data_IF_913658905612
#
_entry.id   IF_913658905612
#
_cell.length_a   1.000
_cell.length_b   1.000
_cell.length_c   1.000
_cell.angle_alpha   90.00
_cell.angle_beta   90.00
_cell.angle_gamma   90.00
#
_symmetry.space_group_name_H-M   'P 1'
#
loop_
_entity.id
_entity.type
_entity.pdbx_description
1 polymer ?
#
# COMPACT_ATOMS: atom_id res chain seq x y z
N UNK A 1 -6.47 0.08 -4.51
CA UNK A 1 -5.76 -1.04 -4.34
C UNK A 1 -5.95 -1.72 -2.56
N UNK A 2 -6.21 -2.74 -2.49
CA UNK A 2 -6.15 -2.92 -0.78
C UNK A 2 -4.48 -3.06 -0.55
N UNK A 3 -4.00 -3.18 0.72
CA UNK A 3 -2.76 -3.79 0.58
C UNK A 3 -2.73 -4.90 0.47
N UNK A 4 -3.52 -6.21 0.57
CA UNK A 4 -3.22 -7.40 0.02
C UNK A 4 -3.60 -7.37 -1.66
N UNK A 5 -3.91 -6.31 -2.05
CA UNK A 5 -3.54 -6.56 -3.93
C UNK A 5 -2.04 -5.62 -4.12
N UNK A 6 -1.91 -4.85 -3.83
CA UNK A 6 -0.82 -3.95 -3.57
C UNK A 6 0.44 -4.89 -3.12
N UNK A 7 0.54 -6.17 -2.53
CA UNK A 7 1.05 -7.04 -2.31
C UNK A 7 1.20 -7.87 -3.37
N UNK A 8 0.21 -8.77 -3.83
CA UNK A 8 0.11 -9.37 -4.92
C UNK A 8 0.81 -8.39 -6.33
N UNK A 9 0.56 -7.33 -6.49
CA UNK A 9 1.07 -6.38 -7.40
C UNK A 9 2.79 -6.58 -7.53
N UNK A 10 3.12 -6.19 -6.10
CA UNK A 10 4.79 -5.81 -6.20
C UNK A 10 5.46 -7.32 -5.73
N UNK A 11 4.76 -8.35 -5.62
CA UNK A 11 5.32 -9.63 -5.02
C UNK A 11 5.71 -9.28 -3.58
N UNK A 12 5.34 -8.24 -2.41
CA UNK A 12 6.39 -8.10 -1.39
C UNK A 12 4.90 -8.31 -0.42
N UNK A 13 5.75 -9.16 0.61
CA UNK A 13 4.39 -9.57 1.76
C UNK A 13 4.29 -8.04 2.29
N UNK A 14 2.71 -8.68 3.22
CA UNK A 14 1.88 -7.47 3.51
C UNK A 14 2.90 -6.78 4.71
N UNK A 15 3.71 -7.63 5.79
CA UNK A 15 4.29 -6.87 6.72
C UNK A 15 5.26 -5.81 5.99
N UNK A 16 5.88 -6.26 5.50
CA UNK A 16 6.73 -5.24 4.05
C UNK A 16 6.20 -4.04 3.78
N UNK A 17 4.56 -4.22 3.62
CA UNK A 17 4.37 -2.65 2.78
C UNK A 17 4.07 -2.32 4.45
N UNK A 18 3.18 -2.71 5.25
CA UNK A 18 3.33 -2.23 6.37
C UNK A 18 4.21 -1.43 7.02
N UNK A 19 5.89 -2.40 7.07
CA UNK A 19 6.66 -1.70 7.79
C UNK A 19 6.99 -0.11 6.67
N UNK A 20 6.94 -0.48 4.81
CA UNK A 20 7.15 0.40 4.58
C UNK A 20 6.29 1.89 4.85
N UNK A 21 4.84 2.00 5.21
CA UNK A 21 3.99 2.27 5.48
C UNK A 21 4.06 3.25 6.81
N UNK A 22 4.58 2.36 8.18
CA UNK A 22 5.71 2.90 9.01
C UNK A 22 6.63 3.91 8.84
N UNK A 23 7.11 3.68 8.10
CA UNK A 23 8.36 4.34 7.31
C UNK A 23 7.99 5.80 6.97
N UNK A 24 7.12 6.03 6.43
CA UNK A 24 6.36 6.44 5.22
C UNK A 24 6.85 6.73 4.04
N UNK A 25 7.21 5.59 3.97
CA UNK A 25 8.08 5.38 2.30
C UNK A 25 6.96 4.87 1.45
N UNK A 26 5.53 4.54 1.82
CA UNK A 26 3.93 4.27 1.10
C UNK A 26 2.97 4.82 1.72
N UNK A 27 1.99 5.65 1.31
CA UNK A 27 0.63 6.49 1.82
C UNK A 27 -0.49 5.97 1.54
N UNK A 28 -1.17 4.97 2.02
CA UNK A 28 -2.44 5.01 2.28
C UNK A 28 -3.19 5.82 2.17
N UNK A 29 -4.42 5.86 0.97
CA UNK A 29 -5.52 7.21 0.77
C UNK A 29 -6.51 6.28 1.37
N UNK A 30 -7.10 7.64 2.49
CA UNK A 30 -8.44 7.41 3.25
C UNK A 30 -8.80 7.48 1.83
N UNK A 31 -9.73 6.51 1.26
CA UNK A 31 -11.20 6.50 0.29
C UNK A 31 -12.57 7.03 1.39
N UNK A 32 -13.31 7.71 0.69
CA UNK A 32 -14.59 8.48 1.04
C UNK A 32 -15.12 7.35 2.04
N UNK A 33 -15.07 6.41 1.71
CA UNK A 33 -16.01 5.16 2.45
C UNK A 33 -15.07 4.86 3.55
N UNK A 34 -13.97 5.65 3.84
CA UNK A 34 -13.09 5.04 5.15
C UNK A 34 -12.39 4.09 4.83
N UNK A 35 -12.07 3.51 3.62
CA UNK A 35 -10.91 1.80 3.78
C UNK A 35 -9.70 3.03 3.30
N UNK A 36 -8.68 2.08 3.43
CA UNK A 36 -7.37 2.25 3.24
C UNK A 36 -7.11 2.11 1.54
N UNK A 37 -6.86 2.74 0.89
CA UNK A 37 -6.57 2.97 -0.60
C UNK A 37 -5.08 3.00 -0.78
N UNK A 38 -4.37 2.20 -1.66
CA UNK A 38 -2.99 2.61 -2.50
C UNK A 38 -3.53 2.48 -3.83
N UNK A 39 -2.68 3.94 -4.56
CA UNK A 39 -2.94 4.69 -5.73
C UNK A 39 -1.86 3.28 -6.52
N UNK A 40 -2.19 3.26 -7.73
CA UNK A 40 -1.24 2.57 -8.79
C UNK A 40 0.03 3.18 -8.25
N UNK A 41 0.50 3.72 -8.27
CA UNK A 41 1.94 5.28 -8.12
C UNK A 41 2.51 4.36 -6.89
N UNK A 42 2.08 3.43 -5.65
CA UNK A 42 2.65 3.11 -4.92
C UNK A 42 3.63 1.62 -4.96
N UNK A 43 3.14 0.78 -6.18
CA UNK A 43 3.63 -0.22 -6.73
C UNK A 43 4.66 0.36 -7.36
N UNK A 44 4.74 1.47 -8.37
CA UNK A 44 5.98 1.65 -8.63
C UNK A 44 7.61 2.08 -7.63
N UNK A 45 6.91 2.52 -6.48
CA UNK A 45 7.68 2.69 -5.27
C UNK A 45 8.17 1.90 -4.47
N UNK A 46 7.28 0.78 -4.66
CA UNK A 46 8.10 -0.99 -3.77
C UNK A 46 8.98 -1.51 -4.99
#
# INVERSE_FOLDING_TARGET
MRIGELAKATDVSRDTLRFYEQRRLIVAQRSANGYRHYPLETVQLV
#
